data_IF_492075911945
#
_entry.id   IF_492075911945
#
_cell.length_a   1.000
_cell.length_b   1.000
_cell.length_c   1.000
_cell.angle_alpha   90.00
_cell.angle_beta   90.00
_cell.angle_gamma   90.00
#
_symmetry.space_group_name_H-M   'P 1'
#
loop_
_entity.id
_entity.type
_entity.pdbx_description
1 polymer ?
#
# COMPACT_ATOMS: atom_id res chain seq x y z
N UNK A 1 53.52 -15.89 -7.09
CA UNK A 1 52.44 -16.14 -6.49
C UNK A 1 51.30 -15.06 -7.15
N UNK A 2 50.35 -15.79 -7.78
CA UNK A 2 49.15 -14.95 -8.36
C UNK A 2 48.11 -14.90 -6.93
N UNK A 3 47.46 -14.11 -6.11
CA UNK A 3 46.32 -14.64 -5.45
C UNK A 3 44.84 -14.62 -6.12
N UNK A 4 44.56 -16.21 -6.32
CA UNK A 4 43.26 -16.41 -6.58
C UNK A 4 42.49 -15.74 -5.23
N UNK A 5 41.95 -14.64 -5.40
CA UNK A 5 40.84 -14.30 -4.87
C UNK A 5 39.63 -14.97 -5.36
N UNK A 6 39.26 -16.10 -4.31
CA UNK A 6 37.67 -16.55 -5.06
C UNK A 6 36.93 -15.78 -4.96
N UNK A 7 36.54 -16.11 -6.56
CA UNK A 7 35.06 -15.02 -6.84
C UNK A 7 33.73 -15.12 -5.90
N UNK A 8 33.84 -16.29 -4.68
CA UNK A 8 32.69 -16.30 -3.52
C UNK A 8 32.73 -14.85 -2.99
N UNK A 9 34.64 -14.57 -2.43
CA UNK A 9 34.89 -13.90 -1.54
C UNK A 9 34.63 -12.54 -2.10
N UNK A 10 34.38 -12.18 -3.48
CA UNK A 10 34.36 -10.83 -4.15
C UNK A 10 32.41 -10.86 -4.07
N UNK A 11 31.95 -11.98 -4.46
CA UNK A 11 30.89 -11.75 -4.34
C UNK A 11 29.88 -11.32 -2.75
N UNK A 12 30.57 -11.72 -1.77
CA UNK A 12 30.05 -11.59 -0.57
C UNK A 12 30.77 -10.23 -0.17
N UNK A 13 31.42 -9.37 -0.33
CA UNK A 13 32.09 -8.04 -0.18
C UNK A 13 31.13 -7.10 -1.27
N UNK A 14 30.59 -7.64 -1.79
CA UNK A 14 29.55 -6.78 -2.58
C UNK A 14 28.22 -6.48 -2.16
N UNK A 15 27.66 -7.85 -1.86
CA UNK A 15 26.60 -7.63 -0.84
C UNK A 15 26.53 -7.43 0.21
N UNK A 16 27.68 -7.12 1.19
CA UNK A 16 27.59 -5.96 2.44
C UNK A 16 27.60 -4.73 1.95
N UNK A 17 28.10 -4.27 1.09
CA UNK A 17 28.48 -2.74 0.35
C UNK A 17 26.89 -2.81 0.04
N UNK A 18 26.26 -3.06 -0.84
CA UNK A 18 25.12 -3.12 -1.17
C UNK A 18 23.88 -2.89 -0.05
N UNK A 19 24.03 -3.51 0.88
CA UNK A 19 22.77 -3.81 2.27
C UNK A 19 23.37 -2.44 3.15
N UNK A 20 24.41 -1.67 3.22
CA UNK A 20 24.44 -1.15 4.25
C UNK A 20 24.23 0.48 3.41
N UNK A 21 24.71 0.62 1.97
CA UNK A 21 24.21 1.79 1.30
C UNK A 21 22.52 1.77 1.70
N UNK A 22 21.73 1.07 1.23
CA UNK A 22 20.61 0.98 1.30
C UNK A 22 19.82 0.72 2.90
N UNK A 23 20.86 0.65 3.42
CA UNK A 23 20.05 1.12 5.47
C UNK A 23 20.07 2.57 5.19
N UNK A 24 21.57 2.99 4.79
CA UNK A 24 21.47 4.44 5.49
C UNK A 24 20.76 5.37 4.49
N UNK A 25 20.45 4.86 3.31
CA UNK A 25 19.43 5.76 2.34
C UNK A 25 18.06 5.35 2.94
N UNK A 26 17.13 4.21 3.15
CA UNK A 26 15.70 4.20 4.05
C UNK A 26 16.27 4.24 5.43
N UNK A 27 17.13 4.81 6.70
CA UNK A 27 17.31 5.31 7.68
C UNK A 27 16.81 7.13 7.18
N UNK A 28 17.72 7.36 6.49
CA UNK A 28 17.37 8.73 5.94
C UNK A 28 16.11 8.99 6.06
N UNK A 29 15.69 8.62 4.93
CA UNK A 29 13.74 8.57 4.42
C UNK A 29 13.33 8.74 5.91
N UNK A 30 13.60 7.34 6.72
CA UNK A 30 12.67 6.95 8.04
C UNK A 30 12.88 8.18 8.80
N UNK A 31 13.94 9.05 9.23
CA UNK A 31 14.18 10.28 9.82
C UNK A 31 13.74 11.39 8.83
N UNK A 32 13.74 11.86 8.20
CA UNK A 32 12.83 13.00 7.46
C UNK A 32 11.37 12.79 7.27
N UNK A 33 10.85 11.41 7.02
CA UNK A 33 9.26 11.71 7.36
C UNK A 33 8.64 11.24 8.61
N UNK A 34 9.12 10.95 9.41
CA UNK A 34 8.61 10.34 10.97
C UNK A 34 8.95 10.89 11.86
N UNK A 35 10.64 11.67 12.10
CA UNK A 35 10.66 12.22 13.19
C UNK A 35 11.37 11.12 14.21
N UNK A 36 10.91 11.40 15.50
CA UNK A 36 11.24 10.63 16.49
C UNK A 36 10.70 9.05 16.48
N UNK A 37 9.91 9.23 15.61
CA UNK A 37 8.80 7.37 15.48
C UNK A 37 9.73 6.82 14.23
N UNK A 38 11.57 7.59 13.50
CA UNK A 38 12.56 7.00 12.92
C UNK A 38 12.31 5.38 12.73
N UNK A 39 12.56 4.77 13.94
CA UNK A 39 13.11 3.62 14.19
C UNK A 39 12.06 2.43 13.58
N UNK A 40 11.23 2.62 13.93
CA UNK A 40 9.64 2.07 13.48
C UNK A 40 9.61 2.25 12.19
N UNK A 41 9.28 3.34 11.58
CA UNK A 41 9.12 3.60 10.34
C UNK A 41 10.38 2.70 9.44
N UNK A 42 11.57 2.57 9.90
CA UNK A 42 12.57 2.25 9.27
C UNK A 42 11.85 0.41 9.42
N UNK A 43 11.87 0.03 10.45
CA UNK A 43 11.01 -1.18 10.47
C UNK A 43 10.19 -1.66 9.74
N UNK A 44 9.35 -0.44 9.32
CA UNK A 44 7.75 -0.82 8.80
C UNK A 44 8.31 -0.92 7.55
N UNK A 45 9.65 0.10 6.94
CA UNK A 45 10.01 0.12 5.56
C UNK A 45 11.04 -1.69 4.83
N UNK A 46 11.59 -1.60 6.01
CA UNK A 46 12.64 -3.17 5.61
C UNK A 46 12.09 -4.29 5.61
N UNK A 47 10.91 -4.14 6.70
CA UNK A 47 10.22 -5.50 6.88
C UNK A 47 8.60 -5.93 6.51
N UNK A 48 8.55 -4.39 5.19
CA UNK A 48 7.47 -4.37 4.31
C UNK A 48 5.99 -4.74 5.24
N UNK A 49 5.89 -4.07 6.39
CA UNK A 49 4.65 -3.68 7.30
C UNK A 49 4.00 -2.81 7.33
N UNK A 50 3.33 -2.72 7.51
CA UNK A 50 1.64 -1.78 7.74
C UNK A 50 2.25 -0.86 8.78
N UNK A 51 2.41 0.34 8.55
CA UNK A 51 2.70 1.57 9.23
C UNK A 51 1.79 1.57 10.35
N UNK A 52 2.24 1.23 11.47
CA UNK A 52 1.71 1.57 13.11
C UNK A 52 2.56 1.91 13.98
N UNK A 53 3.41 2.90 13.73
CA UNK A 53 4.20 3.39 14.97
C UNK A 53 2.87 4.53 15.74
N UNK A 54 2.00 4.34 16.07
CA UNK A 54 1.28 4.73 17.20
C UNK A 54 1.01 6.26 17.13
N UNK A 55 1.08 6.46 15.62
CA UNK A 55 0.47 7.70 14.75
C UNK A 55 -0.66 7.91 15.32
N UNK A 56 -1.47 9.08 15.50
CA UNK A 56 -2.62 9.73 15.31
C UNK A 56 -3.16 10.21 13.61
N UNK A 57 -4.00 9.94 13.63
CA UNK A 57 -4.78 9.68 11.77
C UNK A 57 -3.56 10.81 11.10
N UNK A 58 -3.72 12.07 11.38
CA UNK A 58 -2.59 13.23 10.60
C UNK A 58 -1.59 12.64 10.55
N UNK A 59 -0.76 12.24 11.47
CA UNK A 59 0.55 12.12 11.33
C UNK A 59 0.63 10.69 10.67
N UNK A 60 0.12 9.49 10.59
CA UNK A 60 -0.22 8.54 9.91
C UNK A 60 -0.25 8.88 8.51
N UNK A 61 -0.84 9.36 8.45
CA UNK A 61 -1.30 10.56 6.62
C UNK A 61 -0.41 10.98 5.94
N UNK A 62 0.31 12.05 6.77
CA UNK A 62 1.70 12.46 5.96
C UNK A 62 2.96 11.37 6.38
N UNK A 63 3.13 10.86 7.21
CA UNK A 63 4.24 9.72 7.16
C UNK A 63 3.71 8.82 5.98
N UNK A 64 3.17 8.35 5.79
CA UNK A 64 2.89 7.33 5.01
C UNK A 64 2.33 7.93 3.67
N UNK A 65 1.97 9.20 3.85
CA UNK A 65 2.84 10.00 1.64
C UNK A 65 4.16 9.94 1.98
N UNK A 66 4.45 11.09 2.86
CA UNK A 66 6.00 11.41 2.46
C UNK A 66 7.07 10.08 2.11
N UNK A 67 6.71 8.91 2.93
CA UNK A 67 7.13 7.46 2.83
C UNK A 67 7.49 6.98 1.56
N UNK A 68 5.99 7.05 1.19
CA UNK A 68 5.97 6.59 -0.49
C UNK A 68 6.59 7.31 -1.47
N UNK A 69 6.19 8.85 -1.27
CA UNK A 69 6.90 9.30 -2.19
C UNK A 69 8.29 9.83 -1.86
N UNK A 70 8.91 9.41 -1.13
CA UNK A 70 10.28 9.45 -1.04
C UNK A 70 11.14 8.13 -1.48
N UNK A 71 10.13 6.92 -1.54
CA UNK A 71 10.15 5.32 -2.19
C UNK A 71 9.81 5.09 -3.71
N UNK A 72 9.07 6.20 -4.50
CA UNK A 72 8.46 5.73 -5.90
C UNK A 72 8.13 7.05 -6.45
N UNK A 73 8.29 8.16 -5.60
CA UNK A 73 8.04 9.68 -6.14
C UNK A 73 6.55 9.93 -6.36
N UNK A 74 6.36 11.01 -6.55
CA UNK A 74 4.72 11.88 -6.65
C UNK A 74 3.82 11.12 -7.67
N UNK A 75 4.42 10.68 -8.59
CA UNK A 75 3.05 10.36 -9.78
C UNK A 75 2.69 9.00 -8.84
N UNK A 76 3.81 7.67 -8.40
CA UNK A 76 3.03 6.54 -8.15
C UNK A 76 2.02 6.85 -7.06
N UNK A 77 2.23 7.76 -5.82
CA UNK A 77 1.50 8.51 -4.73
C UNK A 77 -0.15 9.00 -5.17
N UNK A 78 0.44 9.67 -6.84
CA UNK A 78 -1.01 9.79 -7.58
C UNK A 78 -1.79 8.45 -8.00
N UNK A 79 -1.07 7.80 -8.23
CA UNK A 79 -2.01 6.71 -8.61
C UNK A 79 -2.11 6.19 -7.43
N UNK A 80 -1.94 5.51 -6.11
CA UNK A 80 -2.53 4.98 -5.15
C UNK A 80 -2.01 5.49 -3.50
N UNK A 81 -2.72 6.23 -2.81
CA UNK A 81 -2.11 6.82 -1.34
C UNK A 81 -2.88 6.55 -0.34
N UNK A 82 -2.44 6.11 0.89
CA UNK A 82 -3.07 5.94 1.97
C UNK A 82 -4.65 6.46 2.45
N UNK A 83 -4.78 7.85 1.78
CA UNK A 83 -6.25 8.31 1.75
C UNK A 83 -7.25 7.11 1.46
N UNK A 84 -6.90 6.47 0.47
CA UNK A 84 -7.68 5.81 -0.65
C UNK A 84 -8.40 4.59 0.07
N UNK A 85 -7.95 4.69 1.58
CA UNK A 85 -8.18 3.05 2.51
C UNK A 85 -9.94 3.30 2.60
N UNK A 86 -10.46 4.01 2.64
CA UNK A 86 -11.51 4.74 2.88
C UNK A 86 -12.57 3.84 1.59
N UNK A 87 -12.03 3.52 0.19
CA UNK A 87 -12.46 2.78 -0.38
C UNK A 87 -11.98 1.43 -0.19
N UNK A 88 -11.56 0.61 0.32
CA UNK A 88 -11.35 -0.19 0.86
C UNK A 88 -12.94 -0.74 1.61
N UNK A 89 -13.48 -0.33 2.18
CA UNK A 89 -15.06 -0.47 2.55
C UNK A 89 -16.20 -1.15 1.59
N UNK A 90 -15.91 -1.09 0.64
CA UNK A 90 -16.15 -1.51 -0.87
C UNK A 90 -16.44 -3.34 -0.71
N UNK A 91 -15.49 -3.53 0.19
CA UNK A 91 -15.67 -5.05 -0.26
C UNK A 91 -16.07 -5.60 0.72
N UNK A 92 -16.95 -4.54 1.58
CA UNK A 92 -17.65 -5.58 3.27
C UNK A 92 -19.10 -6.01 3.03
N UNK A 93 -19.36 -5.65 1.25
CA UNK A 93 -20.11 -5.94 0.38
C UNK A 93 -20.05 -7.31 -0.08
N UNK A 94 -19.18 -7.85 -0.05
CA UNK A 94 -18.82 -9.43 -0.45
C UNK A 94 -19.25 -10.57 0.97
N UNK A 95 -20.57 -10.76 0.22
CA UNK A 95 -21.42 -11.95 1.22
C UNK A 95 -20.08 -13.37 1.19
N UNK A 96 -19.42 -13.71 0.23
CA UNK A 96 -18.62 -14.28 0.12
C UNK A 96 -17.24 -14.70 0.98
N UNK A 97 -17.00 -13.14 1.25
CA UNK A 97 -16.23 -12.85 2.16
C UNK A 97 -16.17 -12.60 3.49
N UNK A 98 -16.24 -14.01 4.00
CA UNK A 98 -17.00 -14.49 5.26
C UNK A 98 -15.83 -14.16 6.77
N UNK A 99 -14.53 -13.87 6.18
CA UNK A 99 -13.63 -13.93 7.53
C UNK A 99 -13.40 -11.96 6.74
N UNK A 100 -14.15 -11.53 6.05
CA UNK A 100 -13.40 -9.95 5.31
C UNK A 100 -11.97 -9.71 5.15
N UNK A 101 -11.44 -10.81 4.64
CA UNK A 101 -10.16 -11.14 4.22
C UNK A 101 -9.49 -9.80 3.39
N UNK A 102 -10.56 -9.51 2.08
CA UNK A 102 -10.24 -8.70 1.09
C UNK A 102 -10.30 -6.84 1.97
N UNK A 103 -10.98 -6.75 2.88
CA UNK A 103 -11.18 -6.04 3.59
C UNK A 103 -10.21 -5.34 4.54
N UNK A 104 -9.55 -6.60 4.99
CA UNK A 104 -8.27 -6.18 5.78
C UNK A 104 -6.78 -6.34 5.22
N UNK A 105 -7.08 -7.02 4.28
CA UNK A 105 -6.02 -7.26 3.03
C UNK A 105 -6.05 -5.48 2.55
N UNK A 106 -7.17 -4.72 2.06
CA UNK A 106 -7.13 -3.51 1.61
C UNK A 106 -6.71 -2.59 2.50
N UNK A 107 -7.11 -2.87 3.23
CA UNK A 107 -6.98 -1.77 4.61
C UNK A 107 -5.33 -1.71 5.11
N UNK A 108 -4.87 -3.25 5.44
CA UNK A 108 -3.24 -3.06 5.49
C UNK A 108 -2.51 -2.76 4.55
N UNK A 109 -2.69 -2.94 3.17
CA UNK A 109 -2.00 -2.89 1.87
C UNK A 109 -1.91 -1.55 1.80
N UNK A 110 -3.11 -0.75 1.51
CA UNK A 110 -2.81 0.91 1.87
C UNK A 110 -2.05 1.72 3.01
N UNK A 111 -1.82 0.70 4.11
CA UNK A 111 -0.79 1.46 5.13
C UNK A 111 0.70 0.96 4.53
N UNK A 112 0.73 0.37 3.89
CA UNK A 112 2.15 -0.66 3.49
C UNK A 112 2.85 0.87 3.16
N UNK A 113 4.11 1.38 3.05
CA UNK A 113 4.65 2.55 2.48
C UNK A 113 5.76 1.73 1.60
N UNK A 114 6.18 0.71 1.73
CA UNK A 114 7.14 -0.31 0.73
C UNK A 114 6.48 -0.69 0.02
N UNK A 115 5.30 -0.53 -0.36
CA UNK A 115 4.44 -1.04 -1.87
C UNK A 115 4.25 0.05 -2.37
N UNK A 116 5.05 0.00 -3.76
CA UNK A 116 4.34 1.06 -4.66
C UNK A 116 2.71 0.99 -5.42
N UNK A 117 2.13 1.69 -5.78
CA UNK A 117 0.87 1.58 -6.24
C UNK A 117 0.33 0.25 -7.08
N UNK A 118 1.21 -0.56 -7.80
CA UNK A 118 1.07 -1.45 -8.54
C UNK A 118 1.04 -2.66 -7.74
N UNK A 119 1.93 -3.01 -7.05
CA UNK A 119 1.61 -3.87 -6.44
C UNK A 119 0.56 -3.78 -4.81
N UNK A 120 0.16 -2.45 -4.45
CA UNK A 120 -1.35 -2.00 -3.88
C UNK A 120 -2.29 -2.68 -4.03
N UNK A 121 -2.35 -2.24 -6.20
CA UNK A 121 -3.76 -2.75 -6.54
C UNK A 121 -3.24 -4.27 -6.68
N UNK A 122 -2.20 -4.82 -7.19
CA UNK A 122 -2.26 -6.23 -7.16
C UNK A 122 -2.56 -7.26 -5.80
N UNK A 123 -2.18 -6.81 -4.78
CA UNK A 123 -2.55 -7.39 -3.69
C UNK A 123 -4.21 -7.17 -3.45
N UNK A 124 -4.77 -6.45 -3.41
CA UNK A 124 -5.85 -5.73 -3.48
C UNK A 124 -7.34 -6.43 -4.40
N UNK A 125 -6.37 -6.77 -5.70
CA UNK A 125 -7.05 -7.56 -6.99
C UNK A 125 -6.84 -8.88 -6.76
N UNK A 126 -5.93 -9.49 -6.38
CA UNK A 126 -5.68 -10.73 -5.63
C UNK A 126 -6.87 -11.24 -4.47
N UNK A 127 -7.21 -10.50 -3.94
CA UNK A 127 -8.29 -11.36 -2.94
C UNK A 127 -9.76 -10.81 -3.06
N UNK A 128 -9.51 -9.94 -4.20
CA UNK A 128 -11.40 -9.97 -4.30
C UNK A 128 -11.49 -11.31 -5.08
N UNK A 129 -12.57 -11.75 -4.67
CA UNK A 129 -13.21 -13.16 -5.23
C UNK A 129 -13.93 -12.83 -6.43
N UNK A 130 -14.43 -11.35 -6.31
CA UNK A 130 -15.70 -11.09 -7.13
C UNK A 130 -14.79 -9.67 -8.04
N UNK A 131 -14.37 -9.86 -9.32
CA UNK A 131 -13.67 -8.73 -10.28
C UNK A 131 -14.84 -7.73 -9.97
N UNK A 132 -16.16 -7.49 -9.99
CA UNK A 132 -16.86 -6.36 -10.04
C UNK A 132 -16.16 -5.40 -8.70
N UNK A 133 -16.39 -5.86 -7.32
CA UNK A 133 -16.04 -4.83 -6.51
C UNK A 133 -14.78 -4.29 -6.21
N UNK A 134 -13.67 -4.77 -6.99
CA UNK A 134 -12.54 -4.26 -7.13
C UNK A 134 -12.83 -3.02 -8.54
N UNK A 135 -14.09 -3.10 -9.44
CA UNK A 135 -13.97 -2.16 -10.32
C UNK A 135 -14.66 -1.40 -9.58
N UNK A 136 -15.76 -1.19 -8.53
CA UNK A 136 -16.09 -0.30 -7.50
C UNK A 136 -14.97 0.30 -6.66
N UNK A 137 -14.22 0.15 -6.13
CA UNK A 137 -12.70 0.28 -5.26
C UNK A 137 -12.01 1.44 -6.34
N UNK A 138 -11.64 1.10 -7.46
CA UNK A 138 -11.41 1.99 -8.48
C UNK A 138 -12.12 3.40 -8.54
N UNK A 139 -13.74 3.02 -8.84
CA UNK A 139 -14.63 3.80 -9.35
C UNK A 139 -14.47 4.70 -8.09
N UNK A 140 -14.33 4.37 -6.79
CA UNK A 140 -14.75 5.36 -5.22
C UNK A 140 -13.28 6.13 -5.40
N UNK A 141 -12.01 5.61 -5.95
CA UNK A 141 -10.93 6.45 -5.78
C UNK A 141 -11.02 7.55 -6.84
N UNK A 142 -11.35 7.49 -7.71
CA UNK A 142 -11.05 8.25 -8.97
C UNK A 142 -12.82 9.49 -8.48
N UNK A 143 -13.69 9.15 -8.14
CA UNK A 143 -14.90 10.22 -7.49
C UNK A 143 -14.27 10.99 -5.92
N UNK A 144 -13.61 10.05 -4.99
CA UNK A 144 -13.31 10.57 -3.96
C UNK A 144 -12.36 12.03 -4.43
N UNK A 145 -11.44 11.75 -5.17
CA UNK A 145 -9.97 12.48 -6.03
C UNK A 145 -10.66 13.83 -6.44
N UNK A 146 -11.95 13.96 -7.35
CA UNK A 146 -12.81 14.53 -8.26
C UNK A 146 -13.39 15.66 -7.17
N UNK A 147 -13.23 15.55 -6.23
CA UNK A 147 -13.87 16.72 -4.97
C UNK A 147 -15.17 16.62 -4.20
N UNK A 148 -15.64 15.39 -3.78
CA UNK A 148 -16.49 14.61 -2.57
C UNK A 148 -15.89 14.73 -1.45
N UNK A 149 -15.27 15.65 -1.70
CA UNK A 149 -14.34 16.26 0.02
C UNK A 149 -15.39 16.53 1.32
N UNK A 150 -16.77 16.85 0.41
CA UNK A 150 -17.44 17.29 1.93
C UNK A 150 -18.65 16.58 2.34
N UNK A 151 -18.79 15.15 1.51
CA UNK A 151 -19.99 14.17 2.01
C UNK A 151 -19.14 13.00 2.13
N UNK A 152 -19.93 11.85 2.55
CA UNK A 152 -19.49 10.70 2.46
C UNK A 152 -19.81 10.26 1.40
N UNK A 153 -18.96 9.57 0.35
CA UNK A 153 -19.34 8.78 -0.28
C UNK A 153 -19.97 7.55 -0.25
N UNK A 154 -21.32 7.46 0.03
CA UNK A 154 -21.86 6.33 -0.36
C UNK A 154 -22.35 5.20 -1.62
N UNK A 155 -22.11 3.84 -0.92
CA UNK A 155 -21.50 2.92 -2.02
C UNK A 155 -22.01 2.81 -3.25
N UNK A 156 -23.49 3.23 -2.99
CA UNK A 156 -24.63 3.24 -4.44
C UNK A 156 -23.91 4.34 -5.56
N UNK A 157 -22.92 5.60 -4.87
CA UNK A 157 -22.66 6.64 -5.60
C UNK A 157 -21.89 6.01 -6.85
N UNK A 158 -21.10 5.07 -6.37
CA UNK A 158 -19.85 4.48 -7.27
C UNK A 158 -19.87 3.42 -7.91
N UNK A 159 -21.24 2.56 -6.87
CA UNK A 159 -20.90 0.85 -7.57
C UNK A 159 -22.61 0.74 -7.53
N UNK A 160 -23.14 0.46 -8.49
CA UNK A 160 -24.54 -0.26 -8.59
C UNK A 160 -24.46 -1.64 -8.13
N UNK A 161 -25.34 -1.97 -6.95
CA UNK A 161 -25.36 -3.26 -6.36
C UNK A 161 -26.49 -4.38 -8.10
N UNK A 162 -27.32 -3.43 -8.52
CA UNK A 162 -27.31 -4.75 -9.67
C UNK A 162 -26.52 -5.10 -10.38
N UNK A 163 -25.32 -4.27 -10.80
CA UNK A 163 -24.24 -4.68 -11.51
C UNK A 163 -23.51 -6.12 -10.48
N UNK A 164 -23.66 -6.37 -9.10
CA UNK A 164 -23.32 -7.52 -8.50
C UNK A 164 -24.14 -8.58 -8.58
N UNK A 165 -25.22 -8.47 -8.43
CA UNK A 165 -26.12 -9.81 -8.85
C UNK A 165 -26.49 -10.78 -9.96
N UNK A 166 -26.15 -9.94 -10.95
CA UNK A 166 -26.35 -10.37 -12.34
C UNK A 166 -25.09 -11.60 -12.40
N UNK A 167 -23.65 -11.62 -12.06
CA UNK A 167 -22.69 -11.30 -12.22
C UNK A 167 -22.40 -12.98 -11.75
N UNK A 168 -23.03 -13.17 -10.52
CA UNK A 168 -23.21 -14.47 -9.31
C UNK A 168 -23.84 -15.52 -9.92
N UNK A 169 -24.30 -15.44 -11.15
CA UNK A 169 -25.63 -16.48 -11.54
C UNK A 169 -25.02 -17.18 -12.45
N UNK A 170 -24.06 -16.06 -13.13
CA UNK A 170 -23.62 -16.34 -14.88
C UNK A 170 -22.72 -17.05 -14.57
N UNK A 171 -21.64 -17.99 -13.28
CA UNK A 171 -20.45 -18.48 -13.47
C UNK A 171 -20.81 -20.25 -12.63
#
# INVERSE_FOLDING_TARGET
MRACLSWTVFFILLIESFGELQYSVLNKIAKSCCGDSRACCLDTIMFNKSLNCSFGFHRLRHAAKCLQEKLYGATDTEKLQILDIKCCHVFMEDENDQEDICLRTCMEVMKRPSFDAAQKNEMVKKCALINPLYGCFSRCIDKSRKGHNTGKLFFDDYCQRSHLRKRQYDD
#
